data_IF_048180044603
#
_entry.id   IF_048180044603
#
_cell.length_a   1.000
_cell.length_b   1.000
_cell.length_c   1.000
_cell.angle_alpha   90.00
_cell.angle_beta   90.00
_cell.angle_gamma   90.00
#
_symmetry.space_group_name_H-M   'P 1'
#
loop_
_entity.id
_entity.type
_entity.pdbx_description
1 polymer ?
#
# COMPACT_ATOMS: atom_id res chain seq x y z
N UNK A 1 9.99 -8.62 -45.32
CA UNK A 1 10.77 -8.55 -44.05
C UNK A 1 11.19 -9.60 -43.44
N UNK A 2 12.32 -10.08 -42.79
CA UNK A 2 12.74 -10.99 -42.34
C UNK A 2 11.65 -11.59 -40.69
N UNK A 3 10.79 -12.73 -40.45
CA UNK A 3 10.17 -12.81 -39.60
C UNK A 3 10.34 -12.62 -37.94
N UNK A 4 11.40 -12.54 -38.18
CA UNK A 4 12.51 -12.16 -36.64
C UNK A 4 12.12 -11.20 -36.39
N UNK A 5 12.33 -10.28 -37.62
CA UNK A 5 11.85 -8.57 -37.50
C UNK A 5 10.95 -7.98 -36.99
N UNK A 6 9.68 -9.03 -37.18
CA UNK A 6 8.44 -8.53 -37.07
C UNK A 6 8.39 -8.97 -35.55
N UNK A 7 8.53 -9.99 -35.11
CA UNK A 7 8.58 -10.31 -33.47
C UNK A 7 9.32 -9.22 -32.38
N UNK A 8 10.68 -8.81 -32.94
CA UNK A 8 11.95 -7.88 -32.20
C UNK A 8 10.58 -6.54 -32.17
N UNK A 9 9.62 -6.08 -33.55
CA UNK A 9 9.22 -4.45 -33.35
C UNK A 9 7.90 -5.12 -32.48
N UNK A 10 7.31 -6.60 -32.79
CA UNK A 10 6.37 -6.18 -31.61
C UNK A 10 6.36 -7.02 -30.20
N UNK A 11 7.65 -7.11 -30.04
CA UNK A 11 8.26 -6.68 -28.69
C UNK A 11 8.53 -5.95 -28.23
N UNK A 12 9.46 -4.91 -28.63
CA UNK A 12 9.51 -3.68 -28.43
C UNK A 12 8.31 -2.51 -28.36
N UNK A 13 7.31 -2.56 -29.45
CA UNK A 13 6.00 -2.05 -29.11
C UNK A 13 5.36 -2.87 -27.48
N UNK A 14 5.22 -3.87 -27.40
CA UNK A 14 4.20 -4.26 -25.94
C UNK A 14 5.24 -4.12 -24.91
N UNK A 15 6.54 -3.90 -24.99
CA UNK A 15 7.20 -3.98 -23.74
C UNK A 15 7.33 -2.09 -23.37
N UNK A 16 6.89 -1.30 -24.72
CA UNK A 16 7.23 0.34 -24.71
C UNK A 16 5.51 0.26 -24.01
N UNK A 17 4.49 -0.33 -24.53
CA UNK A 17 3.16 0.14 -23.80
C UNK A 17 3.24 -0.24 -22.16
N UNK A 18 3.70 -1.61 -22.05
CA UNK A 18 3.99 -1.71 -20.52
C UNK A 18 4.27 -1.03 -19.43
N UNK A 19 5.39 -0.32 -20.19
CA UNK A 19 6.53 0.90 -19.36
C UNK A 19 5.33 2.37 -19.50
N UNK A 20 4.83 2.48 -20.45
CA UNK A 20 3.41 3.66 -20.48
C UNK A 20 2.64 3.12 -19.60
N UNK A 21 2.20 2.15 -19.34
CA UNK A 21 1.05 1.49 -18.37
C UNK A 21 1.58 1.82 -16.91
N UNK A 22 2.78 1.48 -17.08
CA UNK A 22 3.39 1.69 -15.83
C UNK A 22 3.56 3.19 -15.13
N UNK A 23 4.17 4.01 -15.69
CA UNK A 23 4.40 5.25 -15.76
C UNK A 23 3.23 6.01 -15.43
N UNK A 24 2.21 5.63 -16.08
CA UNK A 24 0.79 6.44 -15.44
C UNK A 24 -0.52 6.07 -15.22
N UNK A 25 0.36 5.17 -14.46
CA UNK A 25 -0.76 3.69 -13.52
C UNK A 25 -1.34 4.56 -12.18
N UNK A 26 -2.82 4.82 -11.97
CA UNK A 26 -3.26 5.58 -10.70
C UNK A 26 -2.73 5.09 -9.55
N UNK A 27 -1.67 4.29 -9.26
CA UNK A 27 -1.22 3.61 -8.39
C UNK A 27 0.59 3.96 -8.10
N UNK A 28 0.75 4.80 -9.02
CA UNK A 28 2.20 5.13 -8.68
C UNK A 28 2.37 6.00 -7.76
N UNK A 29 3.13 6.35 -6.53
CA UNK A 29 3.24 6.28 -5.48
C UNK A 29 3.86 8.11 -6.29
N UNK A 30 3.19 8.88 -5.45
CA UNK A 30 3.31 10.47 -5.38
C UNK A 30 4.46 10.87 -4.43
N UNK A 31 5.51 11.41 -5.48
CA UNK A 31 7.36 11.66 -5.07
C UNK A 31 6.84 13.45 -4.97
N UNK A 32 7.62 13.71 -4.27
CA UNK A 32 7.97 15.46 -4.49
C UNK A 32 9.11 15.47 -3.21
N UNK A 33 9.65 17.19 -3.12
CA UNK A 33 10.65 17.74 -2.18
C UNK A 33 9.65 18.80 -1.77
N UNK A 34 10.03 18.94 -0.26
CA UNK A 34 9.57 20.30 0.05
C UNK A 34 10.96 20.97 0.68
N UNK A 35 11.03 22.09 0.45
CA UNK A 35 12.53 22.80 1.13
C UNK A 35 11.88 23.21 2.31
N UNK A 36 12.39 23.16 3.75
CA UNK A 36 11.79 23.99 4.65
C UNK A 36 13.64 23.79 5.55
N UNK A 37 13.81 25.49 5.98
CA UNK A 37 14.62 25.77 6.80
C UNK A 37 16.30 25.53 6.09
N UNK A 38 16.08 25.61 4.57
CA UNK A 38 17.47 25.47 3.64
C UNK A 38 17.75 23.83 3.70
N UNK A 39 16.38 23.01 3.89
CA UNK A 39 16.96 21.33 4.15
C UNK A 39 15.49 20.96 3.06
N UNK A 40 16.00 20.09 1.97
CA UNK A 40 15.36 19.43 0.84
C UNK A 40 14.76 18.13 1.70
N UNK A 41 13.68 18.00 1.71
CA UNK A 41 12.76 16.90 1.92
C UNK A 41 12.06 16.04 1.13
N UNK A 42 13.01 15.14 0.84
CA UNK A 42 12.13 14.23 -0.12
C UNK A 42 11.27 13.66 0.08
N UNK A 43 9.89 13.56 -0.08
CA UNK A 43 8.98 12.66 0.57
C UNK A 43 8.25 11.01 -0.98
N UNK A 44 8.00 10.06 -1.00
CA UNK A 44 7.35 9.07 -1.29
C UNK A 44 5.98 8.31 -0.42
N UNK A 45 4.99 9.32 -1.37
CA UNK A 45 3.51 8.93 -0.25
C UNK A 45 3.03 7.73 -1.17
N UNK A 46 2.83 6.25 -0.42
CA UNK A 46 1.60 5.55 -1.68
C UNK A 46 0.75 5.33 -2.07
N UNK A 47 -0.08 5.34 -3.20
CA UNK A 47 -0.95 4.68 -2.88
C UNK A 47 -1.89 3.37 -3.31
N UNK A 48 -1.29 2.72 -2.84
CA UNK A 48 -1.93 1.47 -2.32
C UNK A 48 -0.77 1.00 -1.36
N UNK A 49 -1.69 -0.10 -0.73
CA UNK A 49 -0.75 -0.81 0.35
C UNK A 49 -1.32 -2.34 0.84
N UNK A 50 -0.78 -3.21 1.25
CA UNK A 50 -1.71 -4.89 1.33
C UNK A 50 -1.92 -4.98 2.73
N UNK A 51 -2.90 -5.39 3.17
CA UNK A 51 -3.54 -5.91 4.41
C UNK A 51 -2.58 -6.39 5.54
N UNK A 52 -1.53 -6.80 5.15
CA UNK A 52 -0.32 -7.89 6.28
C UNK A 52 0.09 -6.51 7.19
N UNK A 53 -0.40 -5.12 7.45
CA UNK A 53 0.24 -4.36 8.39
C UNK A 53 -0.24 -2.98 8.35
N UNK A 54 0.07 -2.27 9.62
CA UNK A 54 -0.06 -1.15 9.39
C UNK A 54 0.39 0.19 8.34
N UNK A 55 -0.04 1.33 7.51
CA UNK A 55 0.93 1.67 6.34
C UNK A 55 2.02 2.78 7.07
N UNK A 56 3.11 2.24 6.92
CA UNK A 56 4.54 3.61 7.93
C UNK A 56 4.20 4.42 6.77
N UNK A 57 4.37 5.54 6.82
CA UNK A 57 4.74 6.35 6.27
C UNK A 57 6.13 6.97 7.03
N UNK A 58 7.66 7.35 5.86
CA UNK A 58 8.67 7.23 6.69
C UNK A 58 8.91 8.75 5.48
N UNK A 59 9.76 9.94 6.93
CA UNK A 59 10.03 10.78 5.82
C UNK A 59 11.66 11.21 6.20
N UNK A 60 12.81 11.38 5.65
CA UNK A 60 13.90 11.61 6.26
C UNK A 60 13.73 13.11 6.15
N UNK A 61 14.21 13.41 7.64
CA UNK A 61 14.20 14.87 8.03
C UNK A 61 15.48 15.21 8.18
N UNK A 62 16.46 16.43 8.14
CA UNK A 62 17.43 17.16 8.01
C UNK A 62 17.82 17.55 10.06
N UNK A 63 16.93 17.84 10.81
CA UNK A 63 16.81 18.00 11.63
C UNK A 63 15.95 17.32 12.78
N UNK A 64 16.11 16.90 14.32
CA UNK A 64 15.08 16.94 14.91
C UNK A 64 13.88 17.74 15.97
N UNK A 65 14.24 19.14 15.20
CA UNK A 65 13.02 19.87 15.24
C UNK A 65 11.94 20.38 14.63
N UNK A 66 12.08 19.77 13.32
CA UNK A 66 10.86 19.43 12.67
C UNK A 66 10.35 18.43 12.92
N UNK A 67 8.55 18.94 13.14
CA UNK A 67 7.54 17.45 13.81
C UNK A 67 6.76 17.73 12.84
N UNK A 68 5.70 17.07 13.28
CA UNK A 68 4.70 17.36 12.08
C UNK A 68 3.27 16.37 12.94
N UNK A 69 2.10 16.13 11.96
CA UNK A 69 1.19 15.01 12.52
C UNK A 69 0.62 14.83 10.47
N UNK A 70 -0.39 13.69 11.11
CA UNK A 70 -0.80 12.85 9.35
C UNK A 70 -2.40 13.08 9.94
N UNK A 71 -3.33 14.13 8.94
CA UNK A 71 -4.20 13.49 9.12
C UNK A 71 -4.91 12.70 7.85
N UNK A 72 -5.74 11.95 9.12
CA UNK A 72 -6.22 10.66 7.76
C UNK A 72 -7.63 10.48 8.27
N UNK A 73 -8.45 10.01 7.19
CA UNK A 73 -10.14 9.37 7.22
C UNK A 73 -10.22 8.31 6.47
N UNK A 74 -11.47 7.50 6.54
CA UNK A 74 -12.12 7.17 5.56
C UNK A 74 -12.83 7.19 4.54
N UNK A 75 -12.39 6.98 3.33
CA UNK A 75 -12.70 7.86 2.40
C UNK A 75 -14.12 7.53 2.19
N UNK A 76 -14.68 8.82 1.52
CA UNK A 76 -15.96 9.09 1.11
C UNK A 76 -17.24 8.59 2.54
N UNK A 77 -16.49 8.87 3.28
CA UNK A 77 -17.09 8.77 4.79
C UNK A 77 -17.55 10.75 5.56
N UNK A 78 -18.87 10.87 6.36
CA UNK A 78 -18.45 11.70 6.68
C UNK A 78 -18.16 11.88 8.22
N UNK A 79 -16.98 10.96 8.39
CA UNK A 79 -16.05 10.84 9.55
C UNK A 79 -15.12 11.92 9.64
N UNK A 80 -15.05 12.45 11.07
CA UNK A 80 -14.33 12.97 11.13
C UNK A 80 -12.39 12.74 11.08
N UNK A 81 -11.88 14.16 10.58
CA UNK A 81 -9.99 13.94 10.20
C UNK A 81 -9.67 13.34 11.52
N UNK A 82 -8.91 12.11 12.13
CA UNK A 82 -7.74 11.67 12.69
C UNK A 82 -6.91 12.46 12.28
N UNK A 83 -6.53 12.83 13.75
CA UNK A 83 -4.68 13.00 13.40
C UNK A 83 -3.56 12.14 14.40
N UNK A 84 -3.08 11.95 13.53
CA UNK A 84 -1.88 10.90 14.17
C UNK A 84 -0.64 11.53 13.85
N UNK A 85 0.39 12.28 15.05
CA UNK A 85 1.59 12.56 15.21
C UNK A 85 2.65 11.60 14.87
N UNK A 86 3.28 12.68 14.20
CA UNK A 86 5.04 11.93 13.55
C UNK A 86 5.77 11.80 14.84
N UNK A 87 6.02 10.61 14.80
CA UNK A 87 7.43 10.37 15.52
C UNK A 87 8.80 10.31 15.24
N UNK A 88 9.80 11.22 15.96
CA UNK A 88 10.84 11.37 15.45
C UNK A 88 11.85 10.52 16.14
N UNK A 89 12.20 9.60 15.29
CA UNK A 89 13.73 8.24 15.64
C UNK A 89 14.62 8.73 14.85
N UNK A 90 15.21 9.73 15.31
CA UNK A 90 17.04 10.08 15.38
C UNK A 90 16.42 10.92 13.42
N UNK A 91 17.07 10.10 12.70
CA UNK A 91 17.02 10.64 11.40
C UNK A 91 15.50 10.65 10.36
N UNK A 92 14.24 10.09 11.12
CA UNK A 92 13.19 9.61 10.17
C UNK A 92 11.99 10.29 11.14
N UNK A 93 11.30 11.09 10.57
CA UNK A 93 9.71 10.88 10.97
C UNK A 93 8.61 9.91 10.43
N UNK A 94 8.31 9.13 11.27
CA UNK A 94 7.59 7.93 11.06
C UNK A 94 6.01 7.95 11.74
N UNK A 95 5.12 7.97 10.70
CA UNK A 95 3.81 7.84 11.21
C UNK A 95 2.89 6.76 10.94
N UNK A 96 2.23 5.79 11.66
CA UNK A 96 1.41 4.32 11.33
C UNK A 96 0.28 4.47 11.41
N UNK A 97 -0.55 4.59 9.87
CA UNK A 97 -1.80 4.54 9.45
C UNK A 97 -2.42 3.46 9.49
N UNK A 98 -3.52 3.05 10.12
CA UNK A 98 -4.41 1.89 10.74
C UNK A 98 -4.68 1.40 9.46
N UNK A 99 -4.15 -0.33 9.66
CA UNK A 99 -4.76 -1.51 8.21
C UNK A 99 -5.85 -1.08 7.92
N UNK A 100 -6.78 -0.98 6.85
CA UNK A 100 -8.21 -1.21 6.70
C UNK A 100 -8.17 -2.30 5.81
N UNK A 101 -9.77 -3.05 5.80
CA UNK A 101 -10.00 -4.23 5.21
C UNK A 101 -9.80 -4.17 3.74
N UNK A 102 -9.63 -5.70 3.51
CA UNK A 102 -9.24 -5.42 1.42
C UNK A 102 -10.52 -4.47 0.30
N UNK A 103 -10.19 -3.70 -0.21
CA UNK A 103 -10.92 -2.57 -0.99
C UNK A 103 -11.23 -1.35 0.07
N UNK A 104 -10.37 -1.25 1.45
CA UNK A 104 -10.74 -0.17 2.16
C UNK A 104 -9.92 1.29 1.45
N UNK A 105 -10.27 1.97 2.21
CA UNK A 105 -9.82 3.45 1.25
C UNK A 105 -9.48 4.48 2.58
N UNK A 106 -7.98 5.30 2.85
CA UNK A 106 -7.78 6.44 3.27
C UNK A 106 -7.93 7.34 2.67
N UNK A 107 -8.56 8.41 2.81
CA UNK A 107 -7.65 9.66 2.41
C UNK A 107 -6.56 10.24 3.67
N UNK A 108 -5.59 10.29 3.19
CA UNK A 108 -4.65 11.27 4.08
C UNK A 108 -3.87 12.25 3.87
N UNK A 109 -3.47 13.09 4.46
CA UNK A 109 -2.79 14.58 4.30
C UNK A 109 -1.36 14.09 5.34
N UNK A 110 -0.36 14.63 4.98
CA UNK A 110 1.11 15.20 6.07
C UNK A 110 1.51 16.50 5.83
N UNK A 111 1.66 16.94 7.11
CA UNK A 111 1.97 18.23 7.72
C UNK A 111 3.11 18.37 8.35
N UNK A 112 3.56 19.05 7.83
CA UNK A 112 5.13 19.05 8.34
C UNK A 112 5.11 20.48 9.71
N UNK A 113 5.44 20.14 10.79
CA UNK A 113 5.23 21.93 11.77
C UNK A 113 6.97 22.21 12.14
N UNK A 114 6.96 23.82 11.98
CA UNK A 114 8.40 24.01 12.25
C UNK A 114 8.03 25.22 13.19
N UNK A 115 8.77 25.32 14.01
CA UNK A 115 8.63 26.49 15.09
C UNK A 115 8.20 27.76 14.08
N UNK A 116 7.26 28.04 14.23
CA UNK A 116 6.44 29.56 13.88
C UNK A 116 5.60 28.92 12.02
N UNK A 117 5.79 27.71 11.51
CA UNK A 117 5.40 27.69 10.53
C UNK A 117 4.54 25.85 10.60
N UNK A 118 3.49 25.94 9.70
CA UNK A 118 3.03 24.38 8.70
C UNK A 118 3.57 24.70 7.71
N UNK A 119 3.52 23.06 7.00
CA UNK A 119 3.49 23.05 5.93
C UNK A 119 3.11 21.28 5.06
N UNK A 120 2.38 21.84 4.71
CA UNK A 120 1.71 20.68 3.81
C UNK A 120 2.70 20.08 2.53
N UNK A 121 3.23 18.54 2.56
CA UNK A 121 3.84 18.23 1.79
C UNK A 121 3.09 17.84 0.73
N UNK A 122 1.72 17.76 0.27
CA UNK A 122 1.17 17.95 -0.81
C UNK A 122 0.20 18.58 -1.03
N UNK A 123 -0.19 20.10 -0.04
CA UNK A 123 -0.33 21.39 -0.26
C UNK A 123 -2.15 20.94 -0.05
N UNK A 124 -2.84 21.16 -1.34
CA UNK A 124 -4.52 21.11 -0.79
C UNK A 124 -4.85 19.56 -1.15
N UNK A 125 -3.65 18.76 -2.07
CA UNK A 125 -4.28 17.06 -2.61
C UNK A 125 -4.38 16.56 -1.36
N UNK A 126 -5.46 15.93 -1.13
CA UNK A 126 -5.91 14.59 -0.54
C UNK A 126 -5.09 13.61 -1.14
N UNK A 127 -4.64 12.27 -0.55
CA UNK A 127 -3.64 11.72 -1.00
C UNK A 127 -5.00 10.07 -0.41
N UNK A 128 -5.40 9.13 -1.52
CA UNK A 128 -6.16 8.37 -1.19
C UNK A 128 -5.18 6.92 -1.53
N UNK A 129 -4.61 6.23 -0.34
CA UNK A 129 -4.61 4.77 0.23
C UNK A 129 -5.34 4.05 -0.28
N UNK A 130 -5.14 3.18 -1.17
CA UNK A 130 -6.31 1.38 -1.18
C UNK A 130 -5.22 0.62 -0.63
N UNK A 131 -6.05 -0.21 0.26
CA UNK A 131 -5.67 -1.71 0.57
C UNK A 131 -6.04 -2.78 -0.06
N UNK A 132 -5.25 -3.84 -0.18
CA UNK A 132 -5.27 -4.72 -1.33
C UNK A 132 -4.77 -6.21 -0.25
N UNK A 133 -5.28 -7.24 -0.56
CA UNK A 133 -5.61 -8.50 -0.05
C UNK A 133 -3.55 -8.39 -0.43
N UNK A 134 -3.30 -9.17 0.27
CA UNK A 134 -1.66 -10.39 -0.40
C UNK A 134 -2.37 -11.44 -1.57
N UNK A 135 -2.06 -10.75 -2.83
CA UNK A 135 -2.30 -12.11 -3.85
C UNK A 135 -0.85 -13.29 -3.57
N UNK A 136 -1.20 -14.42 -3.97
CA UNK A 136 0.17 -15.55 -3.84
C UNK A 136 0.54 -15.25 -5.24
N UNK A 137 2.18 -15.39 -5.03
CA UNK A 137 2.92 -15.11 -6.02
C UNK A 137 2.77 -16.06 -7.25
N UNK A 138 2.33 -17.53 -6.65
CA UNK A 138 2.43 -18.57 -7.22
C UNK A 138 0.80 -18.43 -8.53
N UNK A 139 -0.24 -17.14 -8.43
CA UNK A 139 -1.08 -16.75 -9.12
C UNK A 139 -0.69 -15.82 -9.93
N UNK A 140 -0.31 -14.67 -9.20
CA UNK A 140 0.10 -13.34 -9.87
C UNK A 140 1.03 -13.07 -10.96
N UNK A 141 2.28 -14.39 -10.70
CA UNK A 141 3.37 -14.01 -11.88
C UNK A 141 2.55 -15.02 -12.89
N UNK A 142 2.18 -16.30 -13.18
CA UNK A 142 1.46 -16.81 -13.87
C UNK A 142 0.73 -15.92 -14.71
N UNK A 143 -0.24 -15.32 -14.04
CA UNK A 143 -1.16 -14.16 -14.74
C UNK A 143 -0.69 -13.69 -15.52
N UNK A 144 0.51 -12.46 -14.97
CA UNK A 144 1.50 -11.62 -15.47
C UNK A 144 2.07 -12.37 -17.55
N UNK A 145 2.61 -13.15 -16.61
CA UNK A 145 3.33 -14.02 -18.01
C UNK A 145 2.04 -14.28 -19.25
N UNK A 146 0.81 -14.63 -18.70
CA UNK A 146 -0.16 -14.89 -19.53
C UNK A 146 -0.73 -13.47 -20.69
N UNK A 147 -0.95 -12.66 -19.92
CA UNK A 147 -1.14 -11.62 -20.20
C UNK A 147 0.10 -10.73 -21.23
N UNK A 148 1.57 -10.93 -20.80
CA UNK A 148 2.43 -10.22 -21.83
C UNK A 148 2.69 -11.08 -22.92
N UNK A 149 2.43 -12.74 -22.93
CA UNK A 149 1.88 -13.34 -24.10
C UNK A 149 0.78 -12.92 -24.91
N UNK A 150 -0.38 -12.64 -24.25
CA UNK A 150 -1.46 -12.07 -24.91
C UNK A 150 -1.57 -10.89 -25.88
N UNK A 151 -0.61 -9.73 -25.43
CA UNK A 151 -0.55 -8.78 -25.69
C UNK A 151 0.90 -8.85 -26.98
N UNK A 152 1.78 -10.21 -26.35
CA UNK A 152 3.17 -9.81 -27.63
C UNK A 152 2.49 -10.12 -29.02
N UNK A 153 1.33 -11.85 -28.49
CA UNK A 153 0.61 -12.50 -29.84
C UNK A 153 -0.22 -11.40 -30.61
N UNK A 154 -1.06 -10.83 -29.66
CA UNK A 154 -2.05 -9.72 -30.45
C UNK A 154 -1.06 -8.82 -31.51
N UNK A 155 -0.23 -7.89 -31.20
CA UNK A 155 0.68 -7.43 -31.79
C UNK A 155 1.20 -7.97 -32.97
N UNK A 156 1.78 -8.84 -32.41
CA UNK A 156 2.44 -9.54 -33.99
C UNK A 156 1.20 -10.16 -34.90
N UNK A 157 0.19 -10.43 -34.55
CA UNK A 157 -0.80 -10.63 -35.20
C UNK A 157 -1.71 -9.38 -35.92
N UNK A 158 -1.48 -8.29 -35.23
CA UNK A 158 -1.93 -7.08 -35.84
C UNK A 158 -1.00 -6.37 -36.64
N UNK A 159 0.65 -6.51 -36.80
CA UNK A 159 1.46 -6.50 -37.63
C UNK A 159 1.69 -7.55 -38.92
N UNK A 160 0.68 -8.56 -38.60
CA UNK A 160 1.17 -9.37 -40.02
C UNK A 160 -0.21 -9.21 -40.37
N UNK A 161 -1.19 -8.90 -40.08
CA UNK A 161 -2.59 -8.48 -40.75
C UNK A 161 -2.98 -7.10 -41.58
N UNK A 162 -1.30 -6.55 -41.12
CA UNK A 162 -0.70 -4.98 -42.48
C UNK A 162 0.08 -5.87 -43.68
N UNK A 163 -0.11 -7.07 -43.80
CA UNK A 163 0.71 -7.62 -45.04
C UNK A 163 -0.07 -8.34 -45.75
N UNK A 164 -0.35 -7.99 -47.19
CA UNK A 164 -1.31 -8.65 -48.02
C UNK A 164 -1.60 -10.24 -48.45
N UNK A 165 -0.07 -10.58 -48.08
CA UNK A 165 0.24 -12.11 -48.35
C UNK A 165 0.24 -13.07 -46.95
N UNK A 166 0.23 -12.53 -45.56
CA UNK A 166 0.50 -12.97 -44.52
C UNK A 166 -1.17 -14.36 -43.89
N UNK A 167 -0.69 -14.92 -43.16
CA UNK A 167 -1.88 -15.50 -42.29
C UNK A 167 -2.46 -15.54 -40.88
N UNK A 168 -2.33 -14.54 -40.44
CA UNK A 168 -2.80 -13.76 -39.16
C UNK A 168 -3.81 -15.01 -37.90
N UNK A 169 -4.25 -15.95 -38.64
CA UNK A 169 -5.30 -16.20 -37.61
C UNK A 169 -5.12 -17.27 -36.99
N UNK A 170 -3.91 -17.69 -36.89
CA UNK A 170 -3.26 -19.09 -36.05
C UNK A 170 -2.67 -18.16 -34.91
N UNK A 171 -2.72 -16.94 -35.05
CA UNK A 171 -1.72 -15.91 -34.06
C UNK A 171 -3.00 -15.49 -33.38
N UNK A 172 -3.91 -14.90 -33.95
CA UNK A 172 -5.20 -14.46 -33.40
C UNK A 172 -5.85 -15.32 -32.51
N UNK A 173 -6.26 -16.30 -32.73
CA UNK A 173 -6.89 -17.87 -32.09
C UNK A 173 -5.87 -18.03 -30.51
N UNK A 174 -4.25 -18.35 -30.82
CA UNK A 174 -3.05 -18.40 -29.74
C UNK A 174 -3.40 -17.22 -28.95
N UNK A 175 -3.82 -15.33 -29.24
CA UNK A 175 -4.28 -14.21 -28.81
C UNK A 175 -5.10 -14.45 -28.01
N UNK A 176 -6.87 -14.87 -28.64
CA UNK A 176 -7.66 -15.06 -28.10
C UNK A 176 -7.80 -16.39 -26.88
N UNK A 177 -7.22 -17.81 -27.34
CA UNK A 177 -7.00 -18.26 -25.85
C UNK A 177 -6.17 -17.86 -24.77
N UNK A 178 -5.37 -17.34 -24.90
CA UNK A 178 -4.32 -16.35 -24.02
C UNK A 178 -4.83 -15.34 -23.13
N UNK A 179 -5.77 -14.77 -24.33
CA UNK A 179 -6.58 -13.37 -23.37
C UNK A 179 -7.97 -14.05 -22.61
N UNK A 180 -8.68 -14.83 -23.12
CA UNK A 180 -9.50 -15.86 -22.19
C UNK A 180 -9.01 -16.37 -20.42
N UNK A 181 -7.39 -16.73 -21.07
CA UNK A 181 -7.04 -17.65 -19.68
C UNK A 181 -6.72 -16.41 -18.52
N UNK A 182 -6.19 -15.91 -19.60
CA UNK A 182 -5.34 -14.44 -18.42
C UNK A 182 -6.70 -13.54 -18.17
N UNK A 183 -7.23 -13.24 -18.63
CA UNK A 183 -8.76 -12.08 -18.38
C UNK A 183 -9.33 -12.71 -17.80
N UNK A 184 -10.08 -13.99 -18.07
CA UNK A 184 -11.61 -14.52 -17.33
C UNK A 184 -10.92 -15.56 -16.53
N UNK A 185 -9.98 -15.84 -16.77
CA UNK A 185 -9.68 -17.28 -15.42
C UNK A 185 -8.59 -16.75 -14.52
N UNK A 186 -7.46 -16.21 -14.60
CA UNK A 186 -6.64 -15.72 -13.59
C UNK A 186 -7.08 -14.00 -13.29
N UNK A 187 -7.71 -13.41 -14.36
CA UNK A 187 -8.35 -11.93 -13.47
C UNK A 187 -9.05 -12.01 -12.94
N UNK A 188 -9.92 -12.80 -12.42
CA UNK A 188 -10.53 -12.96 -11.36
C UNK A 188 -10.55 -13.40 -10.24
N UNK A 189 -9.83 -14.47 -10.66
CA UNK A 189 -8.66 -15.05 -9.30
C UNK A 189 -8.19 -14.29 -8.63
N UNK A 190 -6.94 -13.27 -9.67
CA UNK A 190 -6.40 -12.61 -8.66
C UNK A 190 -6.90 -11.21 -7.92
N UNK A 191 -8.17 -10.82 -8.40
CA UNK A 191 -8.91 -10.07 -8.08
C UNK A 191 -9.58 -10.56 -7.05
N UNK A 192 -10.04 -12.18 -6.72
CA UNK A 192 -10.57 -12.49 -5.46
C UNK A 192 -10.10 -12.45 -4.32
N UNK A 193 -8.11 -12.88 -4.92
CA UNK A 193 -7.18 -12.71 -3.39
C UNK A 193 -7.44 -10.75 -3.34
N UNK A 194 -7.28 -10.16 -3.89
CA UNK A 194 -6.68 -8.65 -3.75
C UNK A 194 -7.90 -8.01 -2.84
N UNK A 195 -9.20 -8.39 -3.16
CA UNK A 195 -10.48 -7.69 -2.51
C UNK A 195 -11.60 -8.37 -2.30
N UNK A 196 -11.33 -10.11 -2.11
CA UNK A 196 -12.44 -11.12 -1.82
C UNK A 196 -13.65 -10.69 -2.65
N UNK A 197 -13.64 -10.26 -3.84
CA UNK A 197 -14.86 -10.84 -4.51
C UNK A 197 -14.21 -11.27 -6.29
N UNK A 198 -14.82 -12.21 -6.65
CA UNK A 198 -14.96 -12.60 -8.30
C UNK A 198 -15.95 -10.98 -8.98
N UNK A 199 -15.13 -10.46 -9.97
CA UNK A 199 -15.48 -9.84 -11.05
C UNK A 199 -16.01 -8.46 -10.48
N UNK A 200 -15.48 -7.45 -9.47
CA UNK A 200 -16.50 -5.96 -8.98
C UNK A 200 -16.33 -4.88 -10.07
N UNK A 201 -16.39 -5.54 -11.30
CA UNK A 201 -16.58 -4.44 -12.16
C UNK A 201 -17.86 -4.71 -13.11
N UNK A 202 -19.05 -5.49 -12.89
CA UNK A 202 -19.95 -5.52 -13.29
C UNK A 202 -20.70 -5.11 -13.11
N UNK A 203 -21.59 -4.01 -13.73
CA UNK A 203 -22.82 -2.78 -12.55
C UNK A 203 -23.43 -3.33 -12.25
N UNK A 204 -23.92 -5.31 -12.30
CA UNK A 204 -25.05 -5.61 -11.39
C UNK A 204 -24.64 -6.30 -9.93
N UNK A 205 -23.01 -5.79 -9.63
CA UNK A 205 -23.29 -6.51 -8.33
C UNK A 205 -24.23 -5.86 -7.17
N UNK A 206 -24.87 -6.61 -6.80
CA UNK A 206 -26.21 -6.67 -5.64
C UNK A 206 -25.21 -5.88 -4.17
N UNK A 207 -26.13 -4.98 -4.19
CA UNK A 207 -25.58 -4.55 -2.19
C UNK A 207 -25.09 -5.02 -1.28
N UNK A 208 -24.73 -6.53 -1.64
CA UNK A 208 -25.06 -7.21 -0.48
C UNK A 208 -23.16 -8.05 0.02
N UNK A 209 -21.91 -7.69 -0.72
CA UNK A 209 -20.91 -8.10 -1.07
C UNK A 209 -20.41 -8.19 0.32
N UNK A 210 -20.29 -8.42 1.61
CA UNK A 210 -19.23 -8.27 2.70
C UNK A 210 -17.58 -8.79 2.41
N UNK A 211 -17.26 -7.88 2.55
CA UNK A 211 -15.39 -7.56 2.16
C UNK A 211 -15.03 -8.29 3.28
N UNK A 212 -13.65 -8.90 2.77
CA UNK A 212 -13.58 -9.89 3.99
C UNK A 212 -13.31 -8.81 5.30
N UNK A 213 -13.43 -9.80 6.65
CA UNK A 213 -13.26 -9.68 7.44
C UNK A 213 -11.58 -9.28 7.52
N UNK A 214 -11.37 -8.20 8.67
CA UNK A 214 -9.85 -8.07 8.93
C UNK A 214 -9.16 -9.06 9.11
N UNK A 215 -7.31 -9.37 8.85
CA UNK A 215 -7.09 -9.77 9.51
C UNK A 215 -6.76 -9.49 10.87
N UNK A 216 -7.26 -9.42 12.40
CA UNK A 216 -6.97 -9.40 13.33
C UNK A 216 -5.43 -9.36 13.35
N UNK A 217 -4.67 -8.23 14.18
CA UNK A 217 -3.46 -8.04 14.57
C UNK A 217 -2.69 -9.13 15.34
N UNK A 218 -1.87 -9.87 14.16
CA UNK A 218 -1.61 -10.86 15.94
C UNK A 218 -0.94 -10.10 16.79
N UNK A 219 -1.35 -9.69 17.85
CA UNK A 219 -0.85 -9.26 19.32
C UNK A 219 0.02 -10.43 19.24
N UNK A 220 1.81 -10.42 18.84
CA UNK A 220 2.52 -10.96 19.41
C UNK A 220 2.57 -11.19 20.76
N UNK A 221 1.90 -12.55 21.59
CA UNK A 221 1.93 -12.97 23.14
C UNK A 221 3.41 -12.78 23.06
N UNK A 222 4.07 -11.38 23.80
CA UNK A 222 5.43 -11.20 24.80
C UNK A 222 4.96 -12.22 25.76
N UNK A 223 5.65 -13.77 25.51
CA UNK A 223 5.74 -14.47 26.64
C UNK A 223 6.06 -14.37 27.74
N UNK A 224 5.34 -13.64 28.63
CA UNK A 224 6.09 -12.69 30.19
C UNK A 224 6.19 -13.98 31.04
N UNK A 225 6.54 -14.72 30.43
CA UNK A 225 7.76 -16.21 31.07
C UNK A 225 9.39 -15.64 31.18
N UNK A 226 9.84 -14.85 30.02
CA UNK A 226 11.26 -14.88 29.89
C UNK A 226 11.98 -13.74 30.54
N UNK A 227 10.71 -12.57 31.09
CA UNK A 227 11.27 -11.73 31.65
C UNK A 227 11.76 -11.84 33.31
N UNK A 228 12.10 -12.94 33.92
CA UNK A 228 12.22 -13.11 35.00
C UNK A 228 13.35 -13.17 35.57
N UNK A 229 14.58 -13.66 34.30
CA UNK A 229 16.11 -13.88 34.27
C UNK A 229 16.85 -12.84 34.53
N UNK A 230 16.45 -11.07 34.32
CA UNK A 230 17.39 -10.33 33.93
C UNK A 230 17.07 -9.00 34.96
N UNK A 231 16.47 -9.25 36.10
CA UNK A 231 16.73 -8.59 37.87
C UNK A 231 17.28 -9.31 39.09
N UNK A 232 18.76 -8.45 39.53
CA UNK A 232 19.55 -8.43 39.98
C UNK A 232 18.53 -9.11 41.81
N UNK A 233 18.68 -9.42 42.52
CA UNK A 233 18.29 -9.84 43.76
C UNK A 233 18.69 -8.30 44.52
N UNK A 234 17.06 -8.05 45.22
CA UNK A 234 17.34 -6.81 46.15
C UNK A 234 16.16 -7.13 46.69
N UNK A 235 16.45 -7.19 48.22
CA UNK A 235 16.06 -6.86 49.24
C UNK A 235 15.73 -7.99 50.40
N UNK A 236 16.33 -8.08 51.88
CA UNK A 236 15.74 -8.19 53.12
C UNK A 236 16.70 -7.65 53.95
N UNK A 237 16.21 -6.20 54.11
CA UNK A 237 16.33 -5.25 55.65
C UNK A 237 15.30 -5.43 56.00
N UNK A 238 15.27 -5.72 57.41
CA UNK A 238 14.10 -5.55 58.53
C UNK A 238 14.28 -4.20 58.87
N UNK A 239 12.75 -3.82 59.72
CA UNK A 239 12.71 -3.27 60.35
C UNK A 239 11.44 -1.33 60.33
N UNK A 240 10.11 -2.14 60.34
CA UNK A 240 9.02 -0.93 60.52
C UNK A 240 8.57 -1.01 62.04
N UNK A 241 9.19 -0.74 63.02
CA UNK A 241 8.81 -0.15 64.08
C UNK A 241 7.87 0.84 64.13
N UNK A 242 6.54 1.09 64.37
CA UNK A 242 5.31 2.22 64.34
C UNK A 242 5.81 3.38 64.81
N UNK A 243 4.43 4.32 64.72
CA UNK A 243 4.04 5.16 65.65
C UNK A 243 2.66 5.93 64.95
N UNK A 244 1.71 5.87 65.79
CA UNK A 244 0.60 6.65 66.66
C UNK A 244 -0.22 7.62 65.37
N UNK A 245 -1.42 7.28 65.19
CA UNK A 245 -2.60 7.60 64.95
C UNK A 245 -2.89 8.91 65.77
N UNK A 246 -3.29 9.74 65.07
CA UNK A 246 -3.23 11.69 65.58
C UNK A 246 -4.97 11.42 65.18
N UNK A 247 -5.87 12.00 66.09
CA UNK A 247 -7.78 12.03 65.93
C UNK A 247 -7.55 13.30 66.61
N UNK A 248 -7.65 14.30 65.43
CA UNK A 248 -8.79 15.48 65.71
C UNK A 248 -9.55 16.35 65.06
N UNK A 249 -10.86 15.90 66.04
CA UNK A 249 -11.95 16.78 65.13
C UNK A 249 -12.36 17.59 65.90
N UNK A 250 -12.19 19.14 65.87
CA UNK A 250 -13.27 19.73 66.58
C UNK A 250 -13.52 21.04 65.72
N UNK A 251 -14.16 21.94 65.61
CA UNK A 251 -14.65 23.27 64.84
C UNK A 251 -15.90 22.40 63.70
#
# INVERSE_FOLDING_TARGET
>A
MRQSLIWIVALIITLGAAIYQRLTGPTYPIRGSVEINNCQIRYKLLRSHDTTGDYQIRLKTCSPEISGYVLYKRYKTNDPWTKAPLVSNNEFLTASLPVQPAAGKIAYRVILTTPGKETSLTGEKVIVLRFKGPVPSIIMIPHIIIMFLAMLFSTRAGLEALRPKSNPRRLALWTLGLLVLGGLVFGPLVQYYAFGAFWTGFPYTNKNIKSKPSVEPQNGEINAREAKSFFPSRKKGAGCRGAKVWKRKRG
#
